data_IF_493171586538
#
_entry.id   IF_493171586538
#
_cell.length_a   1.000
_cell.length_b   1.000
_cell.length_c   1.000
_cell.angle_alpha   90.00
_cell.angle_beta   90.00
_cell.angle_gamma   90.00
#
_symmetry.space_group_name_H-M   'P 1'
#
loop_
_entity.id
_entity.type
_entity.pdbx_description
1 polymer ?
#
# COMPACT_ATOMS: atom_id res chain seq x y z
N UNK A 1 -25.08 10.48 -10.49
CA UNK A 1 -25.26 10.49 -9.24
C UNK A 1 -23.91 10.36 -9.00
N UNK A 2 -22.99 11.00 -7.97
CA UNK A 2 -21.73 11.75 -7.44
C UNK A 2 -21.50 10.15 -7.26
N UNK A 3 -20.14 9.83 -8.13
CA UNK A 3 -19.18 8.71 -7.24
C UNK A 3 -17.52 10.08 -7.23
N UNK A 4 -17.53 8.99 -5.94
CA UNK A 4 -16.76 10.08 -5.07
C UNK A 4 -15.50 8.96 -5.57
N UNK A 5 -14.51 9.72 -6.50
CA UNK A 5 -13.15 8.84 -6.50
C UNK A 5 -11.94 9.82 -5.96
N UNK A 6 -11.52 8.96 -4.81
CA UNK A 6 -10.36 9.57 -4.03
C UNK A 6 -8.98 8.93 -5.07
N UNK A 7 -8.01 10.03 -4.62
CA UNK A 7 -6.71 9.58 -4.93
C UNK A 7 -5.75 9.76 -3.64
N UNK A 8 -6.00 9.04 -2.48
CA UNK A 8 -5.08 8.54 -1.33
C UNK A 8 -4.48 7.80 -1.89
N UNK A 9 -2.70 8.07 -1.02
CA UNK A 9 -1.75 7.17 -0.70
C UNK A 9 -1.67 7.26 1.05
N UNK A 10 -2.16 5.89 1.51
CA UNK A 10 -2.17 5.22 2.29
C UNK A 10 -0.74 5.76 3.34
N UNK A 11 -1.18 6.37 4.19
CA UNK A 11 0.66 6.72 5.19
C UNK A 11 0.01 5.51 6.40
N UNK A 12 0.47 4.38 6.66
CA UNK A 12 0.33 3.56 7.88
C UNK A 12 2.00 3.80 8.17
N UNK A 13 1.89 4.23 9.60
CA UNK A 13 2.77 4.34 10.54
C UNK A 13 2.45 2.78 11.49
N UNK A 14 2.98 1.37 11.02
CA UNK A 14 2.27 0.22 11.60
C UNK A 14 2.73 0.32 12.87
N UNK A 15 1.74 0.46 14.21
CA UNK A 15 1.60 -0.47 15.19
C UNK A 15 2.76 -1.55 15.51
N UNK A 16 3.28 -1.94 16.02
CA UNK A 16 3.27 -3.13 16.54
C UNK A 16 2.07 -3.89 17.13
N UNK A 17 1.76 -5.20 16.34
CA UNK A 17 0.13 -6.21 16.77
C UNK A 17 0.67 -7.23 17.01
N UNK A 18 1.34 -7.57 18.33
CA UNK A 18 1.68 -8.97 18.30
C UNK A 18 0.47 -9.87 19.12
N UNK A 19 -0.47 -10.32 17.50
CA UNK A 19 -0.94 -11.30 17.20
C UNK A 19 -0.41 -12.64 16.89
N UNK A 20 0.60 -13.38 17.74
CA UNK A 20 1.41 -14.07 17.59
C UNK A 20 2.10 -14.10 16.29
N UNK A 21 3.28 -14.08 15.90
CA UNK A 21 4.23 -14.47 15.17
C UNK A 21 4.45 -14.22 13.47
N UNK A 22 4.55 -12.96 13.55
CA UNK A 22 4.88 -12.02 12.49
C UNK A 22 5.43 -10.48 13.18
N UNK A 23 6.74 -9.95 12.86
CA UNK A 23 7.11 -8.61 13.20
C UNK A 23 7.15 -7.78 11.32
N UNK A 24 6.08 -6.74 11.00
CA UNK A 24 5.88 -6.76 9.91
C UNK A 24 6.18 -4.76 10.10
N UNK A 25 6.82 -4.36 9.16
CA UNK A 25 6.76 -3.18 9.24
C UNK A 25 6.41 -2.61 7.44
N UNK A 26 5.76 -2.25 7.21
CA UNK A 26 4.59 -1.47 5.94
C UNK A 26 5.45 -0.38 6.29
N UNK A 27 6.20 -0.25 4.18
CA UNK A 27 6.68 1.04 3.93
C UNK A 27 5.12 1.51 2.40
N UNK A 28 4.55 2.59 2.57
CA UNK A 28 4.06 2.77 0.86
C UNK A 28 4.93 4.11 0.81
N UNK A 29 4.85 4.05 -0.96
CA UNK A 29 5.45 5.21 -1.62
C UNK A 29 4.45 6.04 -1.50
N UNK A 30 4.62 6.99 -0.46
CA UNK A 30 3.99 8.46 -0.43
C UNK A 30 4.56 8.65 1.11
N UNK A 31 5.44 9.86 1.46
CA UNK A 31 5.71 10.80 2.35
C UNK A 31 4.45 11.41 2.15
N UNK A 32 4.14 11.21 3.56
CA UNK A 32 2.21 11.84 4.13
C UNK A 32 2.36 13.05 3.82
N UNK A 33 1.20 13.20 2.84
CA UNK A 33 0.53 14.68 2.56
C UNK A 33 -0.08 14.44 4.05
N UNK A 34 0.30 15.73 4.70
CA UNK A 34 -0.34 16.19 6.13
C UNK A 34 -1.70 16.19 5.52
N UNK A 35 -3.11 15.46 5.93
CA UNK A 35 -4.08 15.14 5.50
C UNK A 35 -4.48 16.63 4.55
N UNK A 36 -4.79 15.98 3.01
CA UNK A 36 -5.27 16.93 2.12
C UNK A 36 -6.75 16.53 2.58
N UNK A 37 -6.96 17.61 3.42
CA UNK A 37 -8.48 17.87 3.54
C UNK A 37 -9.25 17.79 2.48
N UNK A 38 -10.07 16.75 2.23
CA UNK A 38 -11.21 17.09 1.10
C UNK A 38 -12.25 17.86 1.39
N UNK A 39 -12.64 18.98 0.87
CA UNK A 39 -14.10 19.81 1.18
C UNK A 39 -15.09 18.65 0.27
N UNK A 40 -15.58 17.84 1.13
CA UNK A 40 -16.90 16.86 0.72
C UNK A 40 -18.14 18.27 0.89
N UNK A 41 -18.96 17.57 0.00
CA UNK A 41 -20.38 18.65 0.27
C UNK A 41 -20.89 17.34 1.22
N UNK A 42 -21.96 18.39 1.73
CA UNK A 42 -23.04 17.32 2.77
C UNK A 42 -23.67 16.78 2.14
N UNK A 43 -24.30 15.15 2.29
CA UNK A 43 -24.57 13.94 1.36
C UNK A 43 -24.55 12.72 2.12
N UNK A 44 -25.28 12.55 1.23
CA UNK A 44 -25.22 10.72 1.03
C UNK A 44 -24.20 10.17 -0.07
N UNK A 45 -23.43 8.94 1.20
CA UNK A 45 -22.56 8.55 -0.04
C UNK A 45 -22.14 6.85 0.00
N UNK A 46 -22.06 5.91 -0.91
CA UNK A 46 -22.19 5.35 -0.61
C UNK A 46 -21.12 4.20 -0.96
N UNK A 47 -19.69 4.65 -1.40
CA UNK A 47 -19.00 4.08 -1.95
C UNK A 47 -17.66 4.86 -1.26
N UNK A 48 -16.88 4.56 -1.10
CA UNK A 48 -15.35 5.21 -0.99
C UNK A 48 -14.12 4.18 -1.86
N UNK A 49 -14.08 4.89 -3.02
CA UNK A 49 -12.76 4.61 -3.92
C UNK A 49 -11.74 5.13 -3.81
N UNK A 50 -10.54 4.49 -3.62
CA UNK A 50 -9.30 4.88 -3.77
C UNK A 50 -8.45 3.80 -4.49
N UNK A 51 -7.07 3.70 -5.18
CA UNK A 51 -6.33 2.62 -5.58
C UNK A 51 -4.95 2.41 -4.86
N UNK A 52 -4.22 1.02 -5.09
CA UNK A 52 -2.79 1.17 -4.17
C UNK A 52 -2.24 1.14 -5.52
N UNK A 53 -1.16 2.01 -5.31
CA UNK A 53 0.07 1.87 -6.53
C UNK A 53 -0.18 3.74 -7.12
N UNK A 54 0.34 3.77 -7.99
CA UNK A 54 0.49 5.05 -8.83
C UNK A 54 -0.30 5.23 -10.08
N UNK A 55 -0.52 6.55 -10.42
CA UNK A 55 -1.16 6.21 -12.16
C UNK A 55 0.15 5.81 -12.80
N UNK A 56 -0.30 5.23 -14.02
CA UNK A 56 0.92 4.88 -14.72
C UNK A 56 1.21 5.94 -15.65
N UNK A 57 1.16 7.31 -15.93
CA UNK A 57 1.91 8.53 -16.04
C UNK A 57 2.87 8.65 -14.80
N UNK A 58 2.55 8.62 -13.60
CA UNK A 58 3.82 8.77 -12.56
C UNK A 58 4.72 7.99 -12.74
N UNK A 59 4.05 6.76 -12.92
CA UNK A 59 5.12 5.47 -12.66
C UNK A 59 5.94 5.16 -13.95
N UNK A 60 5.21 5.55 -15.37
CA UNK A 60 6.30 5.27 -16.52
C UNK A 60 7.39 6.56 -16.96
N UNK A 61 7.51 7.09 -15.77
CA UNK A 61 8.55 8.66 -15.59
C UNK A 61 9.84 8.18 -16.11
N UNK A 62 10.81 8.94 -16.75
CA UNK A 62 12.14 8.62 -16.63
C UNK A 62 12.64 8.86 -15.52
N UNK A 63 14.00 8.46 -14.90
CA UNK A 63 15.00 8.24 -13.90
C UNK A 63 15.10 9.87 -13.52
N UNK A 64 15.26 10.86 -14.86
CA UNK A 64 15.95 12.30 -14.66
C UNK A 64 14.32 12.84 -14.23
N UNK A 65 12.98 12.21 -15.14
CA UNK A 65 11.85 12.83 -14.03
C UNK A 65 11.58 12.88 -12.92
N UNK A 66 11.77 11.69 -12.45
CA UNK A 66 12.12 11.22 -11.04
C UNK A 66 12.71 11.84 -9.95
N UNK A 67 14.18 11.82 -10.28
CA UNK A 67 15.12 12.72 -9.57
C UNK A 67 15.15 13.99 -9.87
N UNK A 68 14.37 14.71 -10.05
CA UNK A 68 14.31 16.02 -10.36
C UNK A 68 13.14 16.38 -9.79
N UNK A 69 12.37 15.83 -8.98
CA UNK A 69 10.98 15.97 -8.27
C UNK A 69 11.33 17.04 -6.98
N UNK A 70 10.39 17.84 -7.10
CA UNK A 70 10.80 18.49 -5.65
C UNK A 70 10.90 17.79 -4.51
N UNK A 71 10.90 18.28 -3.25
CA UNK A 71 11.55 17.92 -2.23
C UNK A 71 10.02 17.53 -1.10
N UNK A 72 9.43 18.42 -1.56
CA UNK A 72 8.13 18.26 -1.11
C UNK A 72 6.72 17.35 -1.92
N UNK A 73 7.39 16.97 -3.18
CA UNK A 73 6.53 15.79 -3.55
C UNK A 73 6.41 14.35 -3.05
N UNK A 74 5.33 14.13 -2.95
CA UNK A 74 4.88 12.80 -2.02
C UNK A 74 5.67 11.86 -2.60
N UNK A 75 5.53 11.72 -4.15
CA UNK A 75 6.90 10.81 -5.07
C UNK A 75 7.99 11.15 -5.32
N UNK A 76 8.47 11.90 -4.36
CA UNK A 76 10.04 12.36 -4.84
C UNK A 76 11.04 11.49 -4.07
N UNK A 77 12.10 11.61 -4.82
CA UNK A 77 13.28 10.38 -4.44
C UNK A 77 13.32 10.16 -2.34
N UNK A 78 13.27 9.02 -1.80
CA UNK A 78 13.28 9.26 -0.57
C UNK A 78 14.90 9.65 -0.09
N UNK A 79 15.15 10.28 1.10
CA UNK A 79 16.11 10.34 1.40
C UNK A 79 16.98 8.99 1.93
N UNK A 80 18.37 9.20 1.91
CA UNK A 80 19.29 7.50 1.95
C UNK A 80 18.94 6.63 3.14
N UNK A 81 18.78 7.35 4.14
CA UNK A 81 18.25 6.42 5.29
C UNK A 81 16.86 6.18 5.06
N UNK A 82 15.94 6.24 4.32
CA UNK A 82 14.04 5.99 4.28
C UNK A 82 14.39 4.87 3.32
N UNK A 83 13.67 3.67 3.54
CA UNK A 83 13.43 2.90 2.71
C UNK A 83 13.01 3.46 1.27
N UNK A 84 13.51 2.87 -0.07
CA UNK A 84 13.23 3.11 -1.46
C UNK A 84 11.38 2.47 -1.57
N UNK A 85 11.05 3.84 -2.58
CA UNK A 85 9.67 2.99 -2.78
C UNK A 85 9.60 3.39 -4.61
N UNK A 86 10.95 3.26 -5.37
CA UNK A 86 11.07 3.41 -6.20
C UNK A 86 12.10 3.04 -6.66
N UNK A 87 12.50 2.01 -7.85
CA UNK A 87 13.55 1.04 -8.36
C UNK A 87 14.12 2.34 -9.20
N UNK A 88 15.51 1.79 -9.42
CA UNK A 88 16.43 2.28 -10.29
C UNK A 88 16.07 1.94 -11.49
N UNK A 89 16.82 3.05 -12.79
CA UNK A 89 16.23 2.74 -14.19
C UNK A 89 15.04 2.15 -14.84
N UNK A 90 14.47 3.04 -14.23
CA UNK A 90 12.67 3.42 -15.04
C UNK A 90 12.04 1.82 -14.49
N UNK A 91 12.41 0.79 -13.95
CA UNK A 91 11.62 -0.05 -13.54
C UNK A 91 10.10 0.31 -12.39
N UNK A 92 10.43 2.08 -11.90
CA UNK A 92 9.17 2.45 -11.79
C UNK A 92 8.61 2.62 -9.90
N UNK A 93 7.37 2.84 -9.50
CA UNK A 93 7.49 2.68 -8.28
C UNK A 93 6.92 1.30 -7.59
N UNK A 94 7.18 1.22 -6.45
CA UNK A 94 7.05 0.14 -5.25
C UNK A 94 5.83 0.60 -4.93
N UNK A 95 4.25 -0.16 -5.44
CA UNK A 95 3.04 0.02 -4.89
C UNK A 95 2.95 -0.50 -3.21
N UNK A 96 3.04 -1.45 -2.86
CA UNK A 96 3.21 -1.84 -1.83
C UNK A 96 4.63 -2.36 -1.32
N UNK A 97 5.02 -2.19 0.06
CA UNK A 97 6.19 -2.44 0.43
C UNK A 97 6.33 -3.06 1.57
N UNK A 98 6.51 -4.18 2.12
CA UNK A 98 6.20 -5.22 3.25
C UNK A 98 8.22 -5.78 3.42
N UNK A 99 8.53 -5.15 4.35
CA UNK A 99 9.93 -5.62 5.32
C UNK A 99 9.86 -6.53 6.75
N UNK A 100 10.35 -7.44 7.00
CA UNK A 100 10.16 -7.81 7.64
C UNK A 100 10.80 -9.31 8.48
N UNK A 101 10.23 -9.88 9.21
CA UNK A 101 10.98 -11.18 9.55
C UNK A 101 9.70 -12.44 9.98
N UNK A 102 10.06 -13.39 9.19
CA UNK A 102 8.82 -14.50 9.68
C UNK A 102 9.82 -16.13 9.82
N UNK A 103 8.75 -16.41 10.66
CA UNK A 103 9.23 -17.95 11.66
C UNK A 103 8.66 -18.77 10.51
N UNK A 104 9.58 -19.26 10.32
CA UNK A 104 9.29 -20.50 8.59
C UNK A 104 9.04 -21.94 9.43
N UNK A 105 9.57 -22.23 10.79
CA UNK A 105 9.59 -23.59 10.99
C UNK A 105 8.10 -23.27 12.01
N UNK A 106 7.69 -22.63 12.42
CA UNK A 106 6.86 -22.75 13.11
C UNK A 106 7.01 -22.60 15.47
N UNK A 107 8.03 -22.27 15.11
CA UNK A 107 8.83 -22.50 16.79
C UNK A 107 8.40 -21.29 17.87
N UNK A 108 7.59 -20.05 16.73
CA UNK A 108 7.22 -19.23 17.50
C UNK A 108 8.81 -18.00 17.81
N UNK A 109 10.02 -18.19 17.09
CA UNK A 109 11.27 -17.38 16.67
C UNK A 109 10.94 -17.55 15.19
N UNK A 110 11.26 -15.74 15.07
CA UNK A 110 11.68 -15.40 12.98
C UNK A 110 12.91 -15.65 12.93
N UNK A 111 13.11 -16.54 11.98
CA UNK A 111 14.42 -17.30 11.49
C UNK A 111 14.55 -16.76 9.80
N UNK A 112 13.28 -16.36 9.50
CA UNK A 112 13.28 -15.60 7.78
C UNK A 112 13.29 -14.99 7.46
N UNK A 113 13.65 -14.45 6.58
CA UNK A 113 13.30 -12.44 5.97
C UNK A 113 11.60 -12.96 5.27
N UNK A 114 11.64 -11.73 5.21
CA UNK A 114 10.31 -11.05 4.97
C UNK A 114 10.00 -10.13 3.42
N UNK A 115 9.73 -10.13 2.86
CA UNK A 115 10.77 -8.76 1.75
C UNK A 115 9.25 -9.19 0.82
N UNK A 116 7.99 -8.31 0.68
CA UNK A 116 6.62 -8.23 -0.58
C UNK A 116 7.41 -6.71 -1.18
N UNK A 117 7.96 -6.67 -2.29
CA UNK A 117 7.84 -5.40 -2.87
C UNK A 117 7.50 -5.27 -4.23
N UNK A 118 5.98 -5.07 -4.42
CA UNK A 118 4.85 -5.66 -5.38
C UNK A 118 5.14 -3.64 -5.98
N UNK A 119 5.30 -3.72 -7.34
CA UNK A 119 4.81 -2.44 -7.97
C UNK A 119 4.74 -2.66 -9.62
N UNK A 120 5.18 -1.34 -10.91
CA UNK A 120 4.82 -1.53 -12.02
C UNK A 120 3.20 -1.89 -12.40
N UNK A 121 3.10 -0.84 -13.36
CA UNK A 121 1.49 -0.56 -13.51
C UNK A 121 0.36 -2.13 -13.44
N UNK A 122 0.72 -3.38 -13.87
CA UNK A 122 0.44 -4.15 -13.76
C UNK A 122 -0.30 -4.77 -12.56
N UNK A 123 0.44 -4.49 -11.60
CA UNK A 123 0.19 -5.08 -9.89
C UNK A 123 -0.91 -3.58 -9.48
N UNK A 124 -1.20 -2.37 -9.92
CA UNK A 124 -2.26 -1.27 -9.44
C UNK A 124 -3.30 -1.90 -9.34
N UNK A 125 -4.30 -1.84 -8.04
CA UNK A 125 -5.72 -2.25 -8.05
C UNK A 125 -6.48 -1.29 -7.61
N UNK A 126 -7.18 -0.72 -8.19
CA UNK A 126 -8.63 0.29 -7.41
C UNK A 126 -9.60 -0.99 -6.26
N UNK A 127 -9.58 -0.13 -5.76
CA UNK A 127 -10.30 -0.56 -3.93
C UNK A 127 -11.48 0.56 -4.07
N UNK A 128 -12.88 -0.41 -3.96
CA UNK A 128 -14.14 0.11 -3.57
C UNK A 128 -14.79 -0.51 -2.43
N UNK A 129 -14.64 0.54 -1.24
CA UNK A 129 -15.23 -0.02 -0.15
C UNK A 129 -16.97 0.28 0.16
N UNK A 130 -17.68 -0.32 0.78
CA UNK A 130 -18.83 0.48 0.97
C UNK A 130 -19.18 0.98 2.13
N UNK A 131 -19.45 2.55 2.00
CA UNK A 131 -19.41 3.42 2.73
C UNK A 131 -20.75 3.53 3.23
N UNK A 132 -22.20 3.44 2.63
CA UNK A 132 -23.45 4.13 2.68
C UNK A 132 -23.55 4.78 4.16
N UNK A 133 -22.80 5.47 3.89
CA UNK A 133 -23.11 6.80 5.32
C UNK A 133 -23.59 8.54 5.00
N UNK A 134 -24.47 9.19 5.66
CA UNK A 134 -24.85 9.94 5.64
C UNK A 134 -23.61 11.36 6.25
N UNK A 135 -22.57 12.16 5.57
CA UNK A 135 -22.34 13.40 5.38
C UNK A 135 -22.61 14.30 5.83
N UNK A 136 -23.21 14.80 7.13
CA UNK A 136 -23.57 15.88 7.63
C UNK A 136 -22.90 16.82 9.02
N UNK A 137 -21.80 16.37 9.47
CA UNK A 137 -20.59 16.95 10.38
C UNK A 137 -19.80 17.93 9.39
N UNK A 138 -19.15 18.79 9.60
CA UNK A 138 -18.10 19.86 9.17
C UNK A 138 -16.61 18.81 8.98
N UNK A 139 -16.55 17.41 9.92
CA UNK A 139 -15.83 17.59 10.13
C UNK A 139 -15.78 15.52 9.82
N UNK A 140 -15.81 14.56 9.29
CA UNK A 140 -16.16 13.32 9.29
C UNK A 140 -14.41 11.91 9.39
N UNK A 141 -14.35 11.59 10.20
CA UNK A 141 -13.31 10.30 10.37
C UNK A 141 -13.67 9.16 9.80
N UNK A 142 -13.74 8.73 8.66
CA UNK A 142 -13.41 7.37 8.43
C UNK A 142 -12.30 6.27 8.91
N UNK A 143 -12.74 5.45 9.48
CA UNK A 143 -10.99 4.17 9.63
C UNK A 143 -10.97 3.71 8.59
N UNK A 144 -9.91 3.61 8.36
CA UNK A 144 -9.62 1.90 6.94
C UNK A 144 -8.97 1.23 7.11
N UNK A 145 -9.32 -0.20 7.68
CA UNK A 145 -8.43 -1.37 8.26
C UNK A 145 -7.66 -2.00 7.37
N UNK A 146 -6.74 -2.72 7.44
CA UNK A 146 -6.04 -3.41 6.73
C UNK A 146 -5.44 -5.03 7.57
N UNK A 147 -6.23 -5.40 6.87
CA UNK A 147 -5.82 -7.23 7.57
C UNK A 147 -4.54 -7.44 6.97
N UNK A 148 -3.59 -7.76 7.65
CA UNK A 148 -1.99 -8.18 7.56
C UNK A 148 -2.08 -9.99 6.72
N UNK A 149 -3.26 -10.22 7.53
CA UNK A 149 -3.16 -11.81 7.34
C UNK A 149 -3.45 -12.30 5.49
N UNK A 150 -5.07 -10.91 5.48
CA UNK A 150 -5.79 -11.53 4.21
C UNK A 150 -4.61 -11.11 3.23
N UNK A 151 -3.51 -9.79 3.28
CA UNK A 151 -3.01 -9.75 2.40
C UNK A 151 -1.84 -10.96 1.91
N UNK A 152 -1.46 -11.86 2.65
CA UNK A 152 -1.17 -13.49 2.48
C UNK A 152 -1.49 -14.41 2.33
N UNK A 153 -3.12 -14.08 2.15
CA UNK A 153 -4.21 -15.25 1.85
C UNK A 153 -3.74 -16.02 0.42
N UNK A 154 -3.60 -17.60 0.38
CA UNK A 154 -2.87 -18.56 -0.38
C UNK A 154 -1.34 -18.78 -0.48
N UNK A 155 -0.54 -17.22 0.15
CA UNK A 155 0.81 -17.80 0.24
C UNK A 155 1.46 -18.39 1.36
N UNK A 156 2.34 -19.66 1.15
CA UNK A 156 2.95 -19.72 2.42
C UNK A 156 4.00 -19.47 2.31
N UNK A 157 4.36 -18.25 3.58
CA UNK A 157 5.24 -17.51 4.28
C UNK A 157 6.55 -18.33 4.91
N UNK A 158 6.71 -20.06 5.09
CA UNK A 158 7.50 -20.77 4.72
C UNK A 158 8.69 -20.84 3.67
N UNK A 159 8.37 -20.73 2.50
CA UNK A 159 8.47 -20.94 1.00
C UNK A 159 8.61 -20.08 0.48
N UNK A 160 7.65 -18.56 0.29
CA UNK A 160 7.08 -17.72 -0.11
C UNK A 160 6.87 -16.63 0.59
N UNK A 161 8.06 -16.17 1.41
CA UNK A 161 8.14 -15.06 2.06
C UNK A 161 9.27 -14.02 1.08
N UNK A 162 9.28 -14.09 0.00
CA UNK A 162 9.81 -12.59 -0.57
C UNK A 162 9.26 -12.86 -2.05
N UNK A 163 9.09 -11.42 -3.00
CA UNK A 163 8.52 -11.07 -4.09
C UNK A 163 9.37 -9.78 -4.20
N UNK A 164 10.03 -9.59 -5.15
CA UNK A 164 10.30 -8.13 -5.97
C UNK A 164 8.90 -7.94 -7.00
N UNK A 165 8.08 -8.03 -7.08
CA UNK A 165 7.54 -8.07 -8.51
C UNK A 165 8.50 -9.12 -9.38
N UNK A 166 9.16 -8.96 -10.09
CA UNK A 166 9.55 -9.95 -11.02
C UNK A 166 9.98 -11.07 -10.80
N UNK A 167 11.07 -11.05 -9.64
CA UNK A 167 11.41 -12.52 -9.54
C UNK A 167 10.69 -13.75 -8.97
N UNK A 168 9.70 -13.41 -8.32
CA UNK A 168 8.36 -14.51 -8.30
C UNK A 168 7.16 -13.44 -9.22
N UNK A 169 6.61 -13.64 -10.10
CA UNK A 169 5.71 -12.94 -10.47
C UNK A 169 4.48 -13.03 -10.15
N UNK A 170 4.06 -14.40 -9.89
CA UNK A 170 2.58 -15.00 -9.49
C UNK A 170 2.70 -15.21 -8.23
N UNK A 171 3.59 -14.78 -7.19
CA UNK A 171 3.20 -14.66 -5.52
C UNK A 171 2.89 -13.16 -5.79
N UNK A 172 3.61 -11.96 -6.48
CA UNK A 172 3.10 -10.65 -6.74
C UNK A 172 1.83 -10.75 -7.08
N UNK A 173 1.58 -11.31 -8.27
CA UNK A 173 0.02 -11.39 -8.48
C UNK A 173 -0.89 -11.94 -7.62
N UNK A 174 -0.84 -12.59 -6.93
CA UNK A 174 -1.47 -12.87 -5.59
C UNK A 174 -1.74 -12.20 -4.37
N UNK A 175 -0.53 -11.67 -4.19
CA UNK A 175 -0.16 -10.44 -3.46
C UNK A 175 -1.10 -9.30 -3.50
N UNK A 176 -0.74 -8.99 -4.78
CA UNK A 176 -1.78 -7.94 -5.22
C UNK A 176 -3.13 -7.66 -5.56
N UNK A 177 -3.71 -9.37 -5.71
CA UNK A 177 -4.84 -9.40 -5.44
C UNK A 177 -5.58 -9.33 -4.55
N UNK A 178 -4.93 -9.93 -2.98
CA UNK A 178 -5.59 -10.21 -1.97
C UNK A 178 -5.47 -8.58 -1.74
N UNK A 179 -5.75 -7.41 -2.13
CA UNK A 179 -5.44 -5.84 -1.32
C UNK A 179 -7.07 -5.83 -1.26
N UNK A 180 -7.80 -5.91 -2.60
CA UNK A 180 -9.44 -5.81 -2.60
C UNK A 180 -9.87 -6.50 -1.20
N UNK A 181 -9.39 -7.54 -0.68
CA UNK A 181 -10.37 -8.33 0.44
C UNK A 181 -9.64 -7.59 1.91
N UNK A 182 -8.51 -7.26 1.56
CA UNK A 182 -7.58 -6.85 2.59
C UNK A 182 -8.05 -5.52 3.40
N UNK A 183 -7.91 -4.30 2.58
CA UNK A 183 -8.63 -3.26 2.76
C UNK A 183 -10.65 -3.59 3.22
N UNK A 184 -10.99 -2.88 4.36
CA UNK A 184 -11.86 -2.75 5.06
C UNK A 184 -12.35 -1.25 5.42
N UNK A 185 -13.25 -0.68 5.73
CA UNK A 185 -14.09 0.32 6.62
C UNK A 185 -14.22 -0.25 7.54
N UNK A 186 -13.77 0.67 8.66
CA UNK A 186 -14.19 -0.23 10.35
C UNK A 186 -15.28 0.94 10.72
#
# INVERSE_FOLDING_TARGET
MPILIFRFAISLVVVLIYRTKVRIVLYFACRLIRGRFVTLDKGYYNQLNFFVGVSPEDNDQTEEDFTTRLPDDPLAPQPSDKPKMHWNWNAGYIFFRVDGEVDTDGDGSPDGVLEYHIGTNNFRRDISLDLNRAINEDVTTLTIGLDMAQLFAGLDLATESISHTGDFPDRAQTFANNWTAAFSLK
#
